data_IF_886515919280
#
_entry.id   IF_886515919280
#
_cell.length_a   1.000
_cell.length_b   1.000
_cell.length_c   1.000
_cell.angle_alpha   90.00
_cell.angle_beta   90.00
_cell.angle_gamma   90.00
#
_symmetry.space_group_name_H-M   'P 1'
#
loop_
_entity.id
_entity.type
_entity.pdbx_description
1 polymer ?
#
# COMPACT_ATOMS: atom_id res chain seq x y z
N UNK A 1 -51.16 -8.74 -22.95
CA UNK A 1 -49.72 -7.98 -23.27
C UNK A 1 -49.38 -7.27 -21.89
N UNK A 2 -47.36 -7.80 -21.98
CA UNK A 2 -46.71 -7.66 -22.61
C UNK A 2 -46.66 -5.92 -22.09
N UNK A 3 -45.81 -4.95 -21.41
CA UNK A 3 -44.57 -5.26 -21.22
C UNK A 3 -44.50 -4.02 -19.89
N UNK A 4 -43.48 -3.75 -18.75
CA UNK A 4 -41.88 -3.83 -19.46
C UNK A 4 -41.72 -4.06 -17.77
N UNK A 5 -40.61 -4.90 -17.43
CA UNK A 5 -39.49 -5.19 -16.11
C UNK A 5 -39.25 -3.87 -15.60
N UNK A 6 -39.31 -4.21 -14.15
CA UNK A 6 -38.45 -2.98 -13.19
C UNK A 6 -37.79 -3.93 -12.03
N UNK A 7 -37.00 -4.77 -12.83
CA UNK A 7 -35.89 -5.44 -12.06
C UNK A 7 -34.64 -5.12 -11.48
N UNK A 8 -34.54 -4.88 -10.42
CA UNK A 8 -32.78 -4.73 -9.71
C UNK A 8 -32.42 -3.04 -9.92
N UNK A 9 -33.26 -2.67 -8.56
CA UNK A 9 -32.71 -1.04 -8.79
C UNK A 9 -31.78 -1.17 -7.04
N UNK A 10 -31.35 -2.71 -6.46
CA UNK A 10 -30.42 -2.95 -5.63
C UNK A 10 -29.34 -3.75 -6.43
N UNK A 11 -28.56 -2.49 -7.00
CA UNK A 11 -27.19 -2.65 -7.43
C UNK A 11 -25.95 -2.78 -6.00
N UNK A 12 -26.54 -3.64 -4.52
CA UNK A 12 -25.91 -3.90 -4.02
C UNK A 12 -24.33 -3.68 -3.85
N UNK A 13 -24.54 -2.62 -2.51
CA UNK A 13 -23.11 -2.07 -2.17
C UNK A 13 -22.92 -3.45 -0.92
N UNK A 14 -22.58 -4.33 -1.52
CA UNK A 14 -22.10 -5.82 -1.12
C UNK A 14 -20.86 -5.30 -0.13
N UNK A 15 -20.97 -5.45 1.17
CA UNK A 15 -19.90 -4.91 2.32
C UNK A 15 -18.93 -6.17 1.44
N UNK A 16 -17.89 -5.50 1.64
CA UNK A 16 -17.17 -7.10 1.36
C UNK A 16 -16.88 -7.86 2.90
N UNK A 17 -16.96 -8.61 2.40
CA UNK A 17 -17.10 -10.05 3.81
C UNK A 17 -15.58 -9.58 4.42
N UNK A 18 -15.07 -9.04 5.84
CA UNK A 18 -13.87 -9.15 6.15
C UNK A 18 -12.54 -9.63 5.97
N UNK A 19 -12.59 -10.85 5.47
CA UNK A 19 -11.50 -11.41 4.58
C UNK A 19 -11.00 -11.22 3.23
N UNK A 20 -11.93 -11.17 2.30
CA UNK A 20 -12.41 -10.32 1.06
C UNK A 20 -12.02 -8.82 1.58
N UNK A 21 -12.14 -7.77 2.45
CA UNK A 21 -11.81 -6.81 2.49
C UNK A 21 -10.06 -6.75 2.99
N UNK A 22 -9.63 -7.32 4.03
CA UNK A 22 -8.13 -7.90 3.89
C UNK A 22 -7.29 -8.64 2.30
N UNK A 23 -8.08 -9.69 1.70
CA UNK A 23 -7.83 -9.76 0.51
C UNK A 23 -7.29 -8.43 -0.25
N UNK A 24 -7.95 -7.68 -0.61
CA UNK A 24 -8.45 -6.48 -1.21
C UNK A 24 -7.39 -5.27 -0.18
N UNK A 25 -7.00 -5.17 0.76
CA UNK A 25 -5.97 -4.68 1.40
C UNK A 25 -4.59 -4.80 1.26
N UNK A 26 -3.94 -5.53 0.48
CA UNK A 26 -3.11 -6.81 0.57
C UNK A 26 -2.70 -6.58 -1.03
N UNK A 27 -3.69 -6.50 -1.66
CA UNK A 27 -3.75 -6.26 -3.24
C UNK A 27 -3.49 -4.82 -3.46
N UNK A 28 -4.13 -4.38 -2.63
CA UNK A 28 -3.40 -2.78 -2.58
C UNK A 28 -2.28 -2.24 -2.51
N UNK A 29 -1.52 -2.75 -1.30
CA UNK A 29 -0.34 -2.42 -0.74
C UNK A 29 0.68 -3.09 -1.82
N UNK A 30 0.38 -3.89 -2.93
CA UNK A 30 1.79 -4.15 -3.81
C UNK A 30 1.23 -2.67 -4.98
N UNK A 31 -0.06 -2.36 -4.91
CA UNK A 31 -0.10 -1.68 -6.27
C UNK A 31 0.58 -0.14 -5.73
N UNK A 32 0.03 0.25 -4.24
CA UNK A 32 1.38 1.34 -3.99
C UNK A 32 2.20 1.49 -3.99
N UNK A 33 3.22 0.44 -3.57
CA UNK A 33 4.41 -0.20 -3.61
C UNK A 33 5.09 0.00 -4.96
N UNK A 34 3.91 -0.71 -6.29
CA UNK A 34 4.48 -0.42 -7.60
C UNK A 34 4.21 1.21 -8.22
N UNK A 35 3.42 1.55 -7.34
CA UNK A 35 3.60 3.35 -8.30
C UNK A 35 4.43 4.06 -7.06
N UNK A 36 4.96 3.92 -6.32
CA UNK A 36 5.91 4.67 -5.34
C UNK A 36 7.05 4.35 -6.39
N UNK A 37 7.45 3.14 -7.06
CA UNK A 37 9.14 2.69 -7.28
C UNK A 37 8.39 3.64 -8.82
N UNK A 38 7.67 4.27 -9.40
CA UNK A 38 7.71 4.59 -10.91
C UNK A 38 7.46 6.24 -10.26
N UNK A 39 7.31 6.83 -9.06
CA UNK A 39 7.37 8.18 -8.93
C UNK A 39 8.66 8.62 -8.81
N UNK A 40 9.07 7.66 -7.69
CA UNK A 40 10.49 7.98 -7.13
C UNK A 40 11.49 7.54 -8.59
N UNK A 41 11.47 6.68 -9.50
CA UNK A 41 12.21 7.19 -10.73
C UNK A 41 11.94 8.03 -11.74
N UNK A 42 10.64 9.25 -11.55
CA UNK A 42 10.85 10.14 -12.22
C UNK A 42 11.24 11.49 -11.38
N UNK A 43 11.53 10.98 -10.63
CA UNK A 43 12.13 12.35 -9.18
C UNK A 43 10.84 13.04 -9.14
N UNK A 44 9.51 12.17 -8.94
CA UNK A 44 8.51 13.18 -8.83
C UNK A 44 8.19 12.69 -7.06
N UNK A 45 8.70 13.89 -6.18
CA UNK A 45 8.82 13.71 -5.14
C UNK A 45 7.31 13.86 -3.78
N UNK A 46 6.53 14.52 -4.56
CA UNK A 46 5.42 14.85 -4.11
C UNK A 46 4.36 13.70 -4.73
N UNK A 47 4.27 13.46 -5.04
CA UNK A 47 3.43 12.00 -5.58
C UNK A 47 3.91 10.82 -4.99
N UNK A 48 4.65 10.60 -4.70
CA UNK A 48 6.01 9.72 -4.25
C UNK A 48 5.18 9.82 -2.47
N UNK A 49 5.36 11.50 -2.14
CA UNK A 49 4.89 11.09 -0.33
C UNK A 49 3.30 11.05 -0.37
N UNK A 50 2.75 11.84 -1.69
CA UNK A 50 1.11 11.61 -0.85
C UNK A 50 0.73 9.38 -1.19
N UNK A 51 1.54 8.87 -1.92
CA UNK A 51 1.76 7.42 -2.13
C UNK A 51 1.88 6.98 -0.67
N UNK A 52 3.18 7.58 -0.13
CA UNK A 52 3.48 6.95 1.19
C UNK A 52 2.41 7.20 2.01
N UNK A 53 2.09 8.00 1.88
CA UNK A 53 1.18 8.46 2.91
C UNK A 53 -0.18 8.07 3.24
N UNK A 54 -0.65 7.23 1.68
CA UNK A 54 -1.97 6.69 1.47
C UNK A 54 -1.58 4.94 1.95
N UNK A 55 -0.14 4.66 1.66
CA UNK A 55 0.46 3.25 1.84
C UNK A 55 0.11 2.89 3.74
N UNK A 56 0.79 4.43 4.64
CA UNK A 56 0.91 4.23 5.88
C UNK A 56 -0.78 4.07 6.63
N UNK A 57 -1.78 5.14 5.86
CA UNK A 57 -3.00 4.72 6.19
C UNK A 57 -3.83 3.32 5.93
N UNK A 58 -3.11 2.37 5.02
CA UNK A 58 -3.91 1.42 4.48
C UNK A 58 -2.98 0.33 5.65
N UNK A 59 -1.59 0.70 5.99
CA UNK A 59 -1.29 -0.24 7.13
C UNK A 59 -1.89 -0.35 8.04
N UNK A 60 -2.63 0.87 8.83
CA UNK A 60 -3.39 1.20 10.03
C UNK A 60 -4.65 0.81 10.07
N UNK A 61 -4.89 0.56 8.84
CA UNK A 61 -6.42 -0.35 8.64
C UNK A 61 -6.21 -1.75 7.94
N UNK A 62 -5.32 -1.97 7.36
CA UNK A 62 -4.75 -3.74 8.29
C UNK A 62 -4.57 -4.56 9.13
N UNK A 63 -3.85 -3.47 10.33
CA UNK A 63 -4.12 -3.43 11.46
C UNK A 63 -5.09 -4.07 12.32
N UNK A 64 -6.16 -2.66 11.98
CA UNK A 64 -7.02 -2.91 12.38
C UNK A 64 -8.27 -3.86 12.42
N UNK A 65 -8.07 -4.78 11.46
CA UNK A 65 -9.01 -5.80 10.50
C UNK A 65 -7.98 -6.77 11.11
N UNK A 66 -8.68 -7.71 11.84
CA UNK A 66 -8.24 -9.04 12.53
C UNK A 66 -7.69 -10.30 11.68
N UNK A 67 -9.16 -10.30 10.39
CA UNK A 67 -9.16 -11.16 9.02
C UNK A 67 -7.73 -11.14 8.53
N UNK A 68 -7.45 -9.76 8.22
CA UNK A 68 -5.78 -9.47 7.48
C UNK A 68 -4.88 -10.89 8.29
N UNK A 69 -4.83 -11.02 9.56
CA UNK A 69 -3.88 -12.65 9.81
C UNK A 69 -4.13 -13.30 9.55
N UNK A 70 -5.27 -13.57 9.43
CA UNK A 70 -6.07 -15.30 8.74
C UNK A 70 -5.56 -15.31 7.57
N UNK A 71 -6.10 -13.91 6.27
CA UNK A 71 -5.80 -13.97 5.09
C UNK A 71 -4.43 -14.19 5.03
N UNK A 72 -3.42 -13.80 5.98
CA UNK A 72 -1.79 -13.62 5.67
C UNK A 72 -1.66 -15.33 6.01
N UNK A 73 -2.21 -16.04 6.78
CA UNK A 73 -2.17 -17.72 6.36
C UNK A 73 -2.16 -18.69 5.36
N UNK A 74 -3.09 -18.17 4.07
CA UNK A 74 -3.36 -18.57 3.40
C UNK A 74 -1.53 -18.77 2.29
N UNK A 75 -1.45 -19.25 1.33
CA UNK A 75 -0.82 -19.78 0.46
C UNK A 75 -1.01 -18.25 -0.44
N UNK A 76 -2.24 -17.92 -1.24
CA UNK A 76 -2.06 -17.24 -2.04
C UNK A 76 -1.57 -15.72 -1.37
N UNK A 77 -1.87 -15.09 0.18
CA UNK A 77 -1.00 -13.87 0.60
C UNK A 77 0.38 -13.97 0.82
N UNK A 78 0.98 -15.53 0.74
CA UNK A 78 2.33 -16.12 1.18
C UNK A 78 2.96 -15.60 -0.17
N UNK A 79 2.17 -16.16 -1.34
CA UNK A 79 3.25 -15.97 -2.66
C UNK A 79 2.80 -14.08 -3.02
N UNK A 80 1.69 -13.51 -2.28
CA UNK A 80 1.89 -12.14 -2.67
C UNK A 80 2.84 -11.26 -1.94
N UNK A 81 3.07 -11.58 -0.59
CA UNK A 81 4.14 -11.18 0.38
C UNK A 81 5.21 -11.20 -0.48
N UNK A 82 5.67 -12.76 -0.88
CA UNK A 82 6.84 -12.88 -1.93
C UNK A 82 7.39 -12.32 -2.68
N UNK A 83 6.06 -11.61 -3.70
CA UNK A 83 6.63 -10.56 -4.79
C UNK A 83 6.71 -9.11 -4.10
N UNK A 84 5.64 -8.83 -2.90
CA UNK A 84 5.66 -7.72 -2.69
C UNK A 84 7.40 -6.92 -1.65
N UNK A 85 7.94 -8.18 -0.82
CA UNK A 85 9.09 -7.89 -0.31
C UNK A 85 10.61 -7.30 -0.94
N UNK A 86 10.37 -7.99 -2.38
CA UNK A 86 11.53 -7.43 -3.27
C UNK A 86 11.52 -5.49 -4.03
N UNK A 87 10.26 -5.25 -4.06
CA UNK A 87 9.43 -4.32 -4.39
C UNK A 87 9.48 -3.33 -3.18
N UNK A 88 9.34 -3.63 -2.27
CA UNK A 88 9.38 -3.20 -0.80
C UNK A 88 11.13 -2.27 -0.57
N UNK A 89 12.20 -3.97 -0.57
CA UNK A 89 12.90 -3.42 -0.32
C UNK A 89 13.81 -2.61 -1.12
N UNK A 90 13.29 -2.29 -2.97
CA UNK A 90 13.77 -1.27 -3.75
C UNK A 90 13.04 0.31 -2.96
N UNK A 91 11.76 0.41 -2.78
CA UNK A 91 11.49 1.53 -2.21
C UNK A 91 12.11 2.20 -1.26
N UNK A 92 12.39 1.44 -0.46
CA UNK A 92 13.47 2.07 1.12
C UNK A 92 14.73 2.41 0.50
N UNK A 93 15.20 1.70 -0.47
CA UNK A 93 17.01 2.06 -0.88
C UNK A 93 16.74 2.82 -1.58
N UNK A 94 15.75 3.08 -2.60
CA UNK A 94 15.57 4.77 -3.23
C UNK A 94 15.50 5.64 -2.66
N UNK A 95 14.20 5.32 -2.11
CA UNK A 95 13.94 6.94 -0.76
C UNK A 95 15.12 7.29 -0.22
N UNK A 96 16.37 6.14 0.65
CA UNK A 96 17.22 6.50 1.03
C UNK A 96 18.13 7.29 0.55
N UNK A 97 18.35 6.92 -1.11
CA UNK A 97 19.53 7.19 -1.80
C UNK A 97 18.59 8.51 -2.42
N UNK A 98 17.12 9.11 -3.03
CA UNK A 98 17.14 10.04 -3.08
C UNK A 98 17.20 11.15 -1.71
N UNK A 99 16.74 10.94 -0.80
CA UNK A 99 17.18 11.36 0.40
C UNK A 99 18.55 12.27 0.40
N UNK A 100 19.83 10.90 0.60
CA UNK A 100 20.67 11.80 0.57
C UNK A 100 21.43 12.83 -0.65
N UNK A 101 21.01 12.58 -2.08
CA UNK A 101 21.08 13.56 -3.15
C UNK A 101 20.34 14.73 -3.09
N UNK A 102 19.04 14.91 -2.18
CA UNK A 102 18.68 15.88 -2.11
C UNK A 102 19.04 16.76 -0.96
N UNK A 103 19.60 15.94 0.27
CA UNK A 103 20.50 17.34 0.83
C UNK A 103 21.65 17.36 0.57
N UNK A 104 22.47 16.69 -0.30
CA UNK A 104 23.97 17.28 -0.85
C UNK A 104 23.73 18.45 -2.13
N UNK A 105 22.47 18.50 -2.91
CA UNK A 105 21.84 19.59 -3.94
C UNK A 105 21.19 20.80 -2.92
N UNK A 106 20.75 20.60 -2.21
CA UNK A 106 19.63 22.20 -1.38
C UNK A 106 19.93 21.80 -0.09
N UNK A 107 20.38 22.93 0.07
CA UNK A 107 21.34 23.30 1.81
C UNK A 107 19.35 23.72 2.86
N UNK A 108 18.53 23.78 1.86
CA UNK A 108 17.68 24.40 1.96
C UNK A 108 16.08 23.36 2.37
N UNK A 109 16.20 22.28 2.35
CA UNK A 109 15.72 20.93 2.24
C UNK A 109 14.81 20.44 3.39
N UNK A 110 14.34 21.85 4.36
CA UNK A 110 13.84 21.25 5.31
C UNK A 110 12.41 20.52 5.49
N UNK A 111 11.92 20.37 4.37
CA UNK A 111 10.70 19.65 4.59
C UNK A 111 9.98 18.36 4.04
N UNK A 112 11.09 17.57 3.94
CA UNK A 112 10.62 16.31 3.61
C UNK A 112 11.25 15.08 4.33
N UNK A 113 10.23 14.68 5.66
CA UNK A 113 10.30 13.76 7.00
C UNK A 113 10.28 12.11 6.46
N UNK A 114 10.83 11.66 5.73
CA UNK A 114 10.62 10.10 5.34
C UNK A 114 10.91 9.37 6.86
N UNK A 115 10.53 9.84 7.45
CA UNK A 115 10.46 9.03 9.00
C UNK A 115 9.98 7.60 8.64
N UNK A 116 8.63 7.64 8.19
CA UNK A 116 7.81 6.36 8.21
C UNK A 116 8.54 4.99 7.32
N UNK A 117 9.55 5.34 6.22
CA UNK A 117 9.92 4.30 5.53
C UNK A 117 10.77 3.03 6.22
N UNK A 118 11.14 3.34 7.71
CA UNK A 118 11.72 2.37 8.47
C UNK A 118 10.61 1.50 9.09
N UNK A 119 9.71 1.70 9.49
CA UNK A 119 8.47 1.32 9.76
C UNK A 119 7.56 -0.01 8.98
N UNK A 120 7.98 -0.09 7.70
CA UNK A 120 7.78 -0.66 6.48
C UNK A 120 7.89 -2.21 6.90
N UNK A 121 9.27 -2.44 7.32
CA UNK A 121 9.97 -4.13 7.43
C UNK A 121 8.77 -4.82 8.49
N UNK A 122 8.34 -3.65 9.66
CA UNK A 122 7.18 -4.29 10.54
C UNK A 122 6.08 -5.22 10.20
N UNK A 123 5.32 -4.89 9.35
CA UNK A 123 4.14 -5.64 8.51
C UNK A 123 4.64 -7.38 8.09
N UNK A 124 5.82 -6.83 7.56
CA UNK A 124 6.08 -8.07 7.42
C UNK A 124 6.70 -9.54 8.11
N UNK A 125 7.27 -8.79 9.51
CA UNK A 125 8.05 -9.43 10.62
C UNK A 125 7.58 -9.69 11.82
N UNK A 126 6.11 -8.69 12.37
CA UNK A 126 5.49 -9.06 13.31
C UNK A 126 3.92 -9.74 12.55
N UNK A 127 3.72 -10.86 14.07
CA UNK A 127 2.82 -11.04 13.74
C UNK A 127 1.63 -9.78 14.85
N UNK A 128 0.45 -9.62 14.06
CA UNK A 128 -0.18 -8.74 15.01
C UNK A 128 -0.92 -9.04 16.10
#
# INVERSE_FOLDING_TARGET
MSKVIAMSADTDKKERSPLEQARANWHMYLTLTQEMLKFIDKDDVDEFLELEQQRTELVERMKALPETEDYRKTPECQELVQRIKPLDMQVVYKAKAWLNRSRQQNASVHAYDIQHMNSLGNIFNKKY
#
